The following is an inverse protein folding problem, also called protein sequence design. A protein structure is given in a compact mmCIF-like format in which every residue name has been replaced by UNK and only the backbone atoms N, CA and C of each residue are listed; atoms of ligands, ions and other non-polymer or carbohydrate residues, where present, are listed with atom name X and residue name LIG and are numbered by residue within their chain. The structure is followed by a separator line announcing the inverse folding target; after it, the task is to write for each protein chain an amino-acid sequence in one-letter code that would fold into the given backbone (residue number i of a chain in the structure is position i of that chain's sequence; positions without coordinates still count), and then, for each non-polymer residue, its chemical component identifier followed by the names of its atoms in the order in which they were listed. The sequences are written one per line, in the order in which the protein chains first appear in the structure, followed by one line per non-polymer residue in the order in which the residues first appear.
data_IF_928315238141
#
_entry.id   IF_928315238141
#
_cell.length_a   1.000
_cell.length_b   1.000
_cell.length_c   1.000
_cell.angle_alpha   90.00
_cell.angle_beta   90.00
_cell.angle_gamma   90.00
#
_symmetry.space_group_name_H-M   'P 1'
#
loop_
_entity.id
_entity.type
_entity.pdbx_description
1 polymer ?
#
# COMPACT_ATOMS: atom_id res chain seq x y z
N UNK A 1 -18.46 16.47 -11.84
CA UNK A 1 -19.26 14.96 -12.33
C UNK A 1 -18.55 13.89 -12.00
N UNK A 2 -19.02 13.06 -11.84
CA UNK A 2 -18.14 11.88 -11.62
C UNK A 2 -17.55 10.78 -12.29
N UNK A 3 -16.46 10.82 -12.46
CA UNK A 3 -15.41 9.83 -13.01
C UNK A 3 -15.42 8.60 -12.39
N UNK A 4 -14.77 7.95 -13.86
CA UNK A 4 -13.66 6.58 -12.92
C UNK A 4 -12.75 6.58 -12.01
N UNK A 5 -12.17 8.06 -11.60
CA UNK A 5 -11.42 8.36 -10.57
C UNK A 5 -12.06 8.82 -9.42
N UNK A 6 -13.60 8.46 -9.27
CA UNK A 6 -13.74 8.04 -8.11
C UNK A 6 -13.80 7.14 -7.26
N UNK A 7 -13.59 6.33 -7.77
CA UNK A 7 -12.93 4.89 -7.60
C UNK A 7 -11.56 3.96 -7.49
N UNK A 8 -10.80 5.42 -7.99
CA UNK A 8 -9.60 4.61 -7.82
C UNK A 8 -8.94 6.03 -7.94
N UNK A 9 -7.68 5.45 -7.44
CA UNK A 9 -6.52 6.64 -6.92
C UNK A 9 -5.36 6.58 -7.67
N UNK A 10 -4.72 7.62 -7.33
CA UNK A 10 -3.14 7.94 -8.30
C UNK A 10 -3.06 7.99 -7.30
N UNK A 11 -1.31 7.87 -8.19
CA UNK A 11 -0.21 7.85 -6.67
C UNK A 11 0.11 9.28 -6.04
N UNK A 12 -0.01 10.16 -7.26
CA UNK A 12 -0.23 11.62 -6.75
C UNK A 12 -0.93 11.81 -5.07
N UNK A 13 -2.50 11.39 -5.66
CA UNK A 13 -3.76 11.21 -4.55
C UNK A 13 -3.27 10.77 -3.74
N UNK A 14 -2.54 9.83 -3.49
CA UNK A 14 -2.27 8.37 -2.26
C UNK A 14 -1.13 8.81 -1.82
N UNK A 15 -0.39 9.87 -2.25
CA UNK A 15 1.07 10.96 -1.47
C UNK A 15 0.36 11.74 -0.41
N UNK A 16 -0.47 12.36 -1.05
CA UNK A 16 -0.99 13.34 -0.51
C UNK A 16 -2.13 12.72 0.27
N UNK A 17 -2.12 11.94 0.79
CA UNK A 17 -3.21 11.43 1.51
C UNK A 17 -2.45 10.78 2.78
N UNK A 18 -0.93 10.54 2.24
CA UNK A 18 0.32 9.84 3.00
C UNK A 18 0.44 11.08 4.19
N UNK A 19 0.91 12.24 3.53
CA UNK A 19 1.39 13.45 3.94
C UNK A 19 0.39 14.48 4.89
N UNK A 20 -1.13 13.95 4.14
CA UNK A 20 -2.24 14.59 5.80
C UNK A 20 -1.61 13.11 7.03
N UNK A 21 -1.93 12.33 6.27
CA UNK A 21 -1.97 11.34 8.12
C UNK A 21 0.07 11.88 8.79
N UNK A 22 1.31 11.94 8.37
CA UNK A 22 2.18 12.65 8.72
C UNK A 22 1.93 14.06 9.67
N UNK A 23 0.94 15.09 8.99
CA UNK A 23 1.04 16.34 9.85
C UNK A 23 0.24 15.52 11.04
N UNK A 24 -0.53 14.61 11.17
CA UNK A 24 -1.24 14.16 12.52
C UNK A 24 -0.79 13.13 13.60
N UNK A 25 0.43 12.28 12.69
CA UNK A 25 0.96 10.95 13.18
C UNK A 25 2.09 11.75 14.11
N UNK A 26 1.99 10.83 15.53
CA UNK A 26 3.31 11.14 16.55
C UNK A 26 4.40 10.16 16.86
N UNK A 27 4.63 8.86 15.40
CA UNK A 27 5.38 7.90 15.88
C UNK A 27 6.00 7.49 14.33
N UNK A 28 7.04 6.58 14.59
CA UNK A 28 7.22 6.20 13.47
C UNK A 28 6.46 5.04 12.33
N UNK A 29 6.08 4.86 11.27
CA UNK A 29 6.15 3.60 10.58
C UNK A 29 6.62 3.74 9.38
N UNK A 30 6.93 2.54 8.78
CA UNK A 30 7.09 2.16 7.11
C UNK A 30 6.33 1.19 6.44
N UNK A 31 5.64 2.16 5.71
CA UNK A 31 4.84 1.77 4.56
C UNK A 31 5.40 1.12 3.54
N UNK A 32 4.93 -0.34 3.14
CA UNK A 32 5.70 -0.91 1.47
C UNK A 32 4.44 -0.74 0.85
N UNK A 33 4.07 -0.30 -0.14
CA UNK A 33 3.30 -0.36 -1.22
C UNK A 33 2.99 -1.96 -1.78
N UNK A 34 2.36 -2.48 -2.54
CA UNK A 34 2.36 -3.58 -2.75
C UNK A 34 1.69 -3.78 -3.79
N UNK A 35 1.07 -4.94 -4.46
CA UNK A 35 -0.18 -4.97 -5.46
C UNK A 35 0.40 -3.88 -6.79
N UNK A 36 -0.90 -3.67 -6.94
CA UNK A 36 -1.78 -2.56 -8.07
C UNK A 36 -0.95 -1.04 -7.10
N UNK A 37 -0.77 -1.13 -5.94
CA UNK A 37 -0.56 -0.25 -5.08
C UNK A 37 1.18 0.52 -5.30
N UNK A 38 1.95 -0.43 -5.42
CA UNK A 38 3.00 -0.29 -5.49
C UNK A 38 3.73 -0.16 -6.81
N UNK A 39 2.74 -0.91 -7.83
CA UNK A 39 2.90 -0.03 -9.40
C UNK A 39 2.52 1.25 -10.05
N UNK A 40 1.00 1.45 -9.06
CA UNK A 40 1.41 3.07 -8.91
C UNK A 40 1.68 4.08 -8.31
N UNK A 41 2.57 3.58 -7.69
CA UNK A 41 3.43 4.59 -6.77
C UNK A 41 4.88 4.72 -7.72
N UNK A 42 5.36 3.75 -8.52
CA UNK A 42 6.19 3.47 -9.04
C UNK A 42 5.89 4.18 -10.66
N UNK A 43 4.75 4.53 -10.81
CA UNK A 43 4.34 5.19 -12.54
C UNK A 43 4.29 4.28 -13.35
N UNK A 44 4.06 2.72 -13.01
CA UNK A 44 3.94 2.04 -13.98
C UNK A 44 2.49 1.51 -14.52
N UNK A 45 1.57 1.85 -13.08
CA UNK A 45 0.21 2.37 -13.61
C UNK A 45 -0.22 3.43 -13.41
N UNK A 46 -1.22 4.32 -14.15
CA UNK A 46 -2.07 5.42 -13.46
C UNK A 46 -2.53 5.74 -12.26
N UNK A 47 -3.14 4.49 -12.03
CA UNK A 47 -4.07 4.37 -10.16
C UNK A 47 -3.78 3.12 -10.05
N UNK A 48 -4.74 2.82 -8.83
CA UNK A 48 -5.17 1.71 -8.18
C UNK A 48 -6.62 1.83 -7.92
N UNK A 49 -7.18 0.71 -7.81
CA UNK A 49 -8.24 0.76 -6.82
C UNK A 49 -8.55 0.53 -5.40
N UNK A 50 -7.45 -0.73 -5.19
CA UNK A 50 -7.77 -1.37 -3.50
C UNK A 50 -6.11 -1.02 -3.38
N UNK A 51 -6.08 -0.40 -2.03
CA UNK A 51 -4.69 0.27 -1.62
C UNK A 51 -4.30 -0.71 -0.75
N UNK A 52 -2.76 -1.50 -1.16
CA UNK A 52 -2.49 -2.56 -0.59
C UNK A 52 -1.06 -2.03 0.53
N UNK A 53 -0.70 -2.04 1.57
CA UNK A 53 0.72 -1.29 2.19
C UNK A 53 0.52 -2.84 3.21
N UNK A 54 2.27 -3.02 3.08
CA UNK A 54 2.83 -3.83 4.13
C UNK A 54 3.68 -2.64 5.33
N UNK A 55 3.41 -3.26 6.71
CA UNK A 55 3.58 -2.62 8.03
C UNK A 55 5.11 -3.65 8.36
N UNK A 56 6.20 -3.44 8.13
CA UNK A 56 7.20 -4.51 8.42
C UNK A 56 7.24 -4.72 9.82
N UNK A 57 6.94 -3.55 10.74
CA UNK A 57 7.42 -3.58 11.69
C UNK A 57 6.26 -4.07 12.86
N UNK A 58 5.87 -5.02 13.31
CA UNK A 58 4.42 -5.17 13.84
C UNK A 58 4.08 -4.68 14.78
N UNK A 59 4.94 -3.34 15.75
CA UNK A 59 4.28 -2.51 16.52
C UNK A 59 4.11 -1.12 15.91
N UNK A 60 4.75 -0.87 14.88
CA UNK A 60 3.88 0.18 13.93
C UNK A 60 2.97 -0.01 13.33
N UNK A 61 2.62 -1.80 12.99
CA UNK A 61 1.55 -2.21 12.40
C UNK A 61 0.13 -1.63 13.70
N UNK A 62 0.07 -1.75 14.58
CA UNK A 62 -0.78 -1.85 15.70
C UNK A 62 -0.97 -0.42 15.98
N UNK A 63 -0.09 0.57 16.45
CA UNK A 63 0.27 1.65 16.15
C UNK A 63 -0.98 2.43 14.58
N UNK A 64 -0.41 1.98 13.49
CA UNK A 64 -1.06 2.86 12.94
C UNK A 64 -2.36 2.50 12.44
N UNK A 65 -2.92 0.82 12.87
CA UNK A 65 -4.55 0.99 13.19
C UNK A 65 -4.95 1.50 14.21
N UNK A 66 -4.49 2.13 15.60
CA UNK A 66 -5.26 2.78 16.39
C UNK A 66 -5.24 3.90 15.88
N UNK A 67 -4.29 4.67 15.60
CA UNK A 67 -4.53 5.82 14.61
C UNK A 67 -5.21 6.34 13.71
N UNK A 68 -5.33 5.27 12.42
CA UNK A 68 -6.38 5.15 11.35
C UNK A 68 -7.55 5.62 12.11
N UNK A 69 -7.80 4.31 13.10
CA UNK A 69 -9.52 3.95 13.72
C UNK A 69 -9.52 5.71 14.52
N UNK A 70 -9.06 6.06 14.87
CA UNK A 70 -9.06 7.69 15.75
C UNK A 70 -9.41 8.64 14.60
N UNK A 71 -9.03 8.69 13.33
CA UNK A 71 -9.49 9.52 12.36
C UNK A 71 -10.46 9.41 11.93
N UNK A 72 -11.24 8.24 12.17
CA UNK A 72 -12.45 7.98 11.99
C UNK A 72 -12.64 6.57 10.64
N UNK A 73 -11.60 6.07 10.66
CA UNK A 73 -10.93 4.90 9.80
C UNK A 73 -12.01 3.72 10.26
N UNK A 74 -12.70 2.97 9.68
CA UNK A 74 -13.66 1.73 9.78
C UNK A 74 -13.69 0.31 8.98
N UNK A 75 -13.53 -0.73 9.78
CA UNK A 75 -13.47 -1.69 8.93
C UNK A 75 -14.44 -2.34 8.01
N UNK A 76 -13.78 -2.60 7.00
CA UNK A 76 -15.23 -2.83 5.85
C UNK A 76 -14.48 -3.59 4.40
N UNK A 77 -14.51 -4.38 4.86
CA UNK A 77 -13.84 -6.01 3.59
C UNK A 77 -13.04 -6.33 3.54
N UNK A 78 -12.69 -6.36 4.81
CA UNK A 78 -11.50 -6.88 5.05
C UNK A 78 -10.09 -5.61 5.44
N UNK A 79 -10.58 -4.59 5.18
CA UNK A 79 -9.32 -3.55 5.13
C UNK A 79 -10.38 -2.42 6.18
N UNK A 80 -9.51 -1.02 5.54
CA UNK A 80 -10.53 0.21 6.54
C UNK A 80 -10.75 0.94 5.37
N UNK A 81 -11.82 1.95 5.58
CA UNK A 81 -12.44 2.82 4.83
C UNK A 81 -12.80 3.62 6.00
N UNK A 82 -12.72 5.28 5.44
CA UNK A 82 -12.86 6.37 6.02
C UNK A 82 -14.46 6.77 5.42
N UNK A 83 -15.41 6.97 6.59
CA UNK A 83 -16.89 7.02 5.91
C UNK A 83 -17.11 8.86 5.32
N UNK A 84 -16.20 9.61 4.68
CA UNK A 84 -16.01 10.88 4.11
C UNK A 84 -15.28 9.93 2.44
N UNK A 85 -14.91 9.02 2.50
CA UNK A 85 -14.33 8.61 1.44
C UNK A 85 -14.31 6.70 1.20
N UNK A 86 -15.58 6.11 1.26
CA UNK A 86 -15.61 4.91 1.54
C UNK A 86 -15.71 3.70 0.24
N UNK A 87 -15.03 4.69 -0.70
CA UNK A 87 -14.90 3.79 -2.16
C UNK A 87 -13.37 3.08 -2.30
N UNK A 88 -12.77 3.72 -1.21
CA UNK A 88 -11.03 3.64 -1.25
C UNK A 88 -10.61 2.34 0.13
N UNK A 89 -10.69 1.09 -0.08
CA UNK A 89 -10.08 -0.05 0.99
C UNK A 89 -9.04 0.24 1.19
N UNK A 90 -8.42 0.59 2.03
CA UNK A 90 -6.96 0.47 2.34
C UNK A 90 -6.57 -0.92 3.75
N UNK A 91 -5.71 -1.52 2.49
CA UNK A 91 -5.54 -2.80 3.38
C UNK A 91 -3.56 -3.22 3.88
N UNK A 92 -3.72 -3.37 5.19
CA UNK A 92 -2.55 -3.27 5.68
C UNK A 92 -1.85 -4.68 6.46
N UNK A 93 -0.71 -5.18 5.84
CA UNK A 93 -0.47 -6.95 6.67
C UNK A 93 0.93 -6.32 7.67
N UNK A 94 0.92 -6.98 8.35
CA UNK A 94 2.25 -7.01 9.23
C UNK A 94 3.59 -7.82 8.71
N UNK A 95 4.52 -7.09 8.86
CA UNK A 95 5.60 -8.14 8.52
C UNK A 95 6.00 -8.26 7.40
N UNK A 96 6.31 -9.64 6.90
CA UNK A 96 6.37 -9.88 5.05
C UNK A 96 5.72 -10.27 4.58
N UNK A 97 4.57 -10.33 5.01
CA UNK A 97 3.13 -11.15 4.60
C UNK A 97 2.19 -9.70 3.19
N UNK A 98 1.43 -10.53 2.55
CA UNK A 98 1.00 -10.27 1.44
C UNK A 98 -0.10 -10.81 1.52
N UNK A 99 -1.56 -10.49 1.49
CA UNK A 99 -2.82 -11.51 1.21
C UNK A 99 -2.70 -12.85 1.99
N UNK A 100 -2.10 -14.19 1.77
CA UNK A 100 -1.91 -15.00 1.95
C UNK A 100 -0.54 -15.55 1.54
N UNK A 101 0.25 -14.87 1.01
CA UNK A 101 2.00 -14.99 0.72
C UNK A 101 2.69 -14.60 1.53
N UNK A 102 3.69 -15.22 2.14
CA UNK A 102 4.88 -14.83 2.75
C UNK A 102 6.00 -14.68 1.83
N UNK A 103 6.49 -13.64 1.93
CA UNK A 103 7.86 -13.35 1.22
C UNK A 103 8.85 -14.30 2.22
N UNK A 104 9.88 -14.35 1.39
CA UNK A 104 10.52 -14.85 1.81
C UNK A 104 12.13 -13.83 2.41
N UNK A 105 12.20 -12.48 2.20
CA UNK A 105 12.89 -11.56 3.15
C UNK A 105 11.69 -10.23 3.76
N UNK A 106 11.99 -9.54 4.75
CA UNK A 106 11.47 -8.63 5.00
C UNK A 106 11.60 -7.64 4.12
N UNK A 107 10.78 -6.67 3.43
CA UNK A 107 10.75 -5.34 2.76
C UNK A 107 11.55 -4.60 3.21
N UNK A 108 12.29 -4.62 4.28
CA UNK A 108 13.09 -3.37 5.07
C UNK A 108 14.32 -4.42 4.95
N UNK A 109 14.79 -5.47 4.26
CA UNK A 109 16.38 -5.63 3.92
C UNK A 109 16.62 -4.86 3.01
N UNK A 110 17.67 -4.68 2.66
CA UNK A 110 18.89 -4.24 1.29
C UNK A 110 17.56 -4.72 0.09
N UNK A 111 17.54 -3.59 -0.56
CA UNK A 111 17.20 -4.27 -2.28
C UNK A 111 15.99 -4.54 -2.30
N UNK A 112 15.00 -4.82 -0.89
CA UNK A 112 13.38 -5.40 -1.42
C UNK A 112 12.97 -4.32 -1.12
N UNK A 113 12.88 -3.17 -1.05
CA UNK A 113 11.53 -2.28 -1.33
C UNK A 113 12.43 -0.67 -2.21
N UNK A 114 12.15 -0.30 -3.01
CA UNK A 114 12.24 1.50 -3.83
C UNK A 114 11.89 2.32 -3.09
N UNK A 115 12.52 3.12 -2.82
CA UNK A 115 12.04 4.59 -2.13
C UNK A 115 10.87 5.10 -2.93
N UNK A 116 10.20 5.55 -2.54
CA UNK A 116 9.61 7.10 -2.87
C UNK A 116 9.41 8.19 -2.01
N UNK A 117 9.08 8.31 -1.03
CA UNK A 117 9.20 9.39 0.03
C UNK A 117 9.35 9.27 1.14
N UNK A 118 10.00 9.96 1.97
CA UNK A 118 10.61 9.93 3.69
C UNK A 118 9.85 11.47 3.97
N UNK A 119 9.16 11.41 5.35
CA UNK A 119 8.99 12.23 5.80
C UNK A 119 9.37 11.96 7.40
N UNK A 120 9.08 12.71 8.17
CA UNK A 120 9.29 12.85 9.34
C UNK A 120 9.46 11.70 10.36
N UNK A 121 7.96 11.19 10.47
CA UNK A 121 7.51 10.42 10.61
C UNK A 121 7.16 8.97 9.66
N UNK A 122 7.06 8.89 8.61
CA UNK A 122 6.76 7.96 7.57
C UNK A 122 7.69 7.77 6.64
N UNK A 123 7.77 6.91 6.52
CA UNK A 123 8.36 6.54 5.32
C UNK A 123 7.38 5.46 4.45
N UNK A 124 7.82 5.89 3.04
CA UNK A 124 6.75 5.11 1.98
C UNK A 124 7.81 4.60 0.82
N UNK A 125 7.67 3.70 0.56
CA UNK A 125 8.55 2.55 -0.19
C UNK A 125 7.72 1.73 -1.05
N UNK A 126 8.37 0.78 -1.82
CA UNK A 126 7.41 0.50 -3.41
C UNK A 126 8.53 -1.26 -2.78
N UNK A 127 7.16 -2.24 -2.79
CA UNK A 127 7.90 -3.60 -2.62
C UNK A 127 8.98 -3.74 -4.00
N UNK A 128 9.84 -4.85 -4.54
CA UNK A 128 11.07 -4.75 -5.64
C UNK A 128 9.87 -5.43 -6.17
N UNK A 129 10.12 -5.41 -7.42
CA UNK A 129 9.94 -5.78 -8.59
C UNK A 129 9.30 -7.18 -8.20
N UNK A 130 10.45 -8.07 -8.17
CA UNK A 130 11.03 -9.45 -7.99
C UNK A 130 9.69 -10.42 -7.13
N UNK A 131 9.77 -9.41 -5.84
CA UNK A 131 8.40 -9.94 -4.83
C UNK A 131 7.31 -9.78 -5.55
N UNK A 132 7.26 -8.62 -5.93
CA UNK A 132 5.95 -8.37 -6.84
C UNK A 132 5.46 -9.15 -7.77
N UNK A 133 6.09 -9.89 -8.78
CA UNK A 133 5.76 -10.69 -9.96
C UNK A 133 5.98 -11.54 -8.90
N UNK A 134 5.82 -11.94 -7.82
CA UNK A 134 5.94 -13.80 -7.22
C UNK A 134 4.42 -13.38 -6.80
N UNK A 135 4.33 -12.17 -5.88
CA UNK A 135 2.95 -12.51 -5.15
C UNK A 135 1.85 -12.29 -6.43
N UNK A 136 1.93 -11.71 -7.41
CA UNK A 136 0.70 -11.30 -8.26
C UNK A 136 0.70 -13.56 -9.14
N UNK A 137 1.98 -13.88 -9.13
CA UNK A 137 1.65 -15.45 -9.57
C UNK A 137 0.93 -15.83 -8.41
N UNK A 138 1.25 -15.58 -7.14
CA UNK A 138 0.71 -16.68 -6.61
C UNK A 138 -0.65 -16.38 -6.55
N UNK A 139 -1.00 -15.14 -6.51
CA UNK A 139 -2.81 -14.80 -6.37
C UNK A 139 -3.43 -15.44 -7.93
N UNK A 140 -3.02 -15.56 -9.13
CA UNK A 140 -3.18 -16.67 -10.18
C UNK A 140 -4.35 -15.72 -10.99
N UNK A 141 -4.61 -14.54 -10.90
CA UNK A 141 -5.46 -13.84 -11.28
C UNK A 141 -4.84 -13.56 -12.94
N UNK A 142 -6.06 -13.05 -13.64
CA UNK A 142 -5.41 -12.70 -14.82
C UNK A 142 -5.18 -11.35 -14.90
N UNK A 143 -5.71 -10.48 -13.83
CA UNK A 143 -4.99 -9.20 -13.73
C UNK A 143 -3.89 -9.12 -13.21
N UNK A 144 -3.60 -9.93 -12.41
CA UNK A 144 -2.57 -9.94 -11.85
C UNK A 144 -1.31 -10.82 -13.07
N UNK A 145 -1.58 -11.13 -13.85
CA UNK A 145 -0.55 -11.81 -14.66
C UNK A 145 -0.12 -10.48 -15.69
N UNK A 146 -1.25 -9.50 -16.06
CA UNK A 146 -1.12 -8.50 -17.17
C UNK A 146 -0.39 -7.43 -15.86
N UNK A 147 -0.35 -7.36 -14.83
CA UNK A 147 0.14 -6.78 -13.88
C UNK A 147 1.86 -7.09 -14.11
N UNK A 148 2.11 -8.22 -13.97
CA UNK A 148 3.23 -8.77 -14.32
C UNK A 148 4.32 -8.18 -15.82
N UNK A 149 3.03 -8.04 -16.10
CA UNK A 149 3.83 -8.23 -17.76
C UNK A 149 4.07 -6.61 -17.72
N UNK A 150 3.42 -5.60 -17.18
CA UNK A 150 3.86 -4.52 -17.37
C UNK A 150 5.11 -3.76 -16.14
N UNK A 151 5.22 -5.13 -15.24
CA UNK A 151 6.26 -4.71 -14.23
C UNK A 151 8.01 -4.90 -15.08
N UNK A 152 7.39 -6.03 -15.70
CA UNK A 152 8.57 -6.20 -16.57
C UNK A 152 9.07 -4.98 -17.59
N UNK A 153 8.45 -4.14 -18.01
CA UNK A 153 8.31 -3.06 -18.81
C UNK A 153 9.41 -2.16 -18.50
#
# INVERSE_FOLDING_TARGET
MVTASKYRITGKELIQTIDNWEHLINFKVTLIGCGGTALTLLEIKDSTKDIDFIVPVNKEYERLMKFLRSLGYEEKGGGLAHPDDPYFLYQFWAGKRVHTTELLDSPLDPDKNIPIKKWRHIYLGALNLQDLIITKIFRGTRVDVVDCVAAHK
#
